data_IF_130419654664
#
_entry.id   IF_130419654664
#
_cell.length_a   1.000
_cell.length_b   1.000
_cell.length_c   1.000
_cell.angle_alpha   90.00
_cell.angle_beta   90.00
_cell.angle_gamma   90.00
#
_symmetry.space_group_name_H-M   'P 1'
#
loop_
_entity.id
_entity.type
_entity.pdbx_description
1 polymer ?
#
# COMPACT_ATOMS: atom_id res chain seq x y z
N UNK A 1 -2.63 19.25 -6.42
CA UNK A 1 -2.12 18.22 -6.89
C UNK A 1 -1.41 17.24 -6.51
N UNK A 2 -1.31 15.61 -7.16
CA UNK A 2 -0.75 15.16 -6.16
C UNK A 2 0.22 14.03 -7.17
N UNK A 3 1.18 13.69 -7.05
CA UNK A 3 2.43 12.93 -7.38
C UNK A 3 1.76 11.73 -7.74
N UNK A 4 1.53 10.82 -8.65
CA UNK A 4 1.17 9.96 -9.32
C UNK A 4 2.33 9.27 -10.21
N UNK A 5 3.12 7.47 -9.60
CA UNK A 5 3.69 6.83 -10.49
C UNK A 5 2.87 5.82 -11.38
N UNK A 6 3.34 6.00 -12.09
CA UNK A 6 2.08 4.92 -13.17
C UNK A 6 3.23 3.36 -13.80
N UNK A 7 2.26 2.40 -13.67
CA UNK A 7 2.71 1.08 -13.44
C UNK A 7 1.90 0.56 -14.71
N UNK A 8 2.34 -0.22 -15.33
CA UNK A 8 1.85 -0.62 -16.72
C UNK A 8 2.51 -2.21 -16.84
N UNK A 9 1.24 -2.97 -16.91
CA UNK A 9 1.45 -4.42 -17.46
C UNK A 9 1.95 -4.99 -18.34
N UNK A 10 2.30 -6.04 -18.77
CA UNK A 10 2.53 -6.06 -20.57
C UNK A 10 1.10 -6.40 -20.86
N UNK A 11 0.35 -7.51 -20.03
CA UNK A 11 -0.96 -7.71 -20.46
C UNK A 11 -1.91 -6.18 -20.77
N UNK A 12 -1.22 -4.91 -21.00
CA UNK A 12 -1.97 -3.86 -20.78
C UNK A 12 -2.93 -2.96 -19.64
N UNK A 13 -2.71 -3.96 -18.74
CA UNK A 13 -3.08 -3.18 -17.09
C UNK A 13 -2.55 -1.87 -16.96
N UNK A 14 -2.96 -0.99 -16.54
CA UNK A 14 -2.13 -0.12 -15.95
C UNK A 14 -2.94 0.72 -14.27
N UNK A 15 -1.72 0.83 -13.71
CA UNK A 15 -2.10 0.98 -11.96
C UNK A 15 -1.69 2.61 -11.61
N UNK A 16 -2.09 3.45 -11.10
CA UNK A 16 -1.53 4.42 -10.61
C UNK A 16 -1.63 4.61 -8.93
N UNK A 17 -0.73 4.80 -8.66
CA UNK A 17 0.03 4.78 -7.05
C UNK A 17 0.66 5.88 -6.97
N UNK A 18 -0.59 6.54 -5.71
CA UNK A 18 0.15 7.77 -4.91
C UNK A 18 1.57 8.02 -4.09
N UNK A 19 2.23 9.00 -4.61
CA UNK A 19 3.64 9.33 -3.38
C UNK A 19 3.26 9.70 -2.01
N UNK A 20 3.82 9.45 -1.41
CA UNK A 20 3.52 9.20 0.01
C UNK A 20 2.60 9.18 0.52
N UNK A 21 2.00 10.03 1.85
CA UNK A 21 0.99 9.25 2.59
C UNK A 21 -0.17 8.59 2.30
N UNK A 22 -0.91 7.15 2.66
CA UNK A 22 -1.43 5.85 1.95
C UNK A 22 -3.03 6.39 3.47
N UNK A 23 -4.22 7.42 3.16
CA UNK A 23 -4.96 7.22 4.23
C UNK A 23 -5.76 6.06 4.23
N UNK A 24 -6.00 4.99 3.17
CA UNK A 24 -6.60 3.52 3.37
C UNK A 24 -5.55 2.62 4.29
N UNK A 25 -4.25 2.52 3.82
CA UNK A 25 -3.34 1.89 4.53
C UNK A 25 -3.02 2.44 5.87
N UNK A 26 -3.84 3.57 6.42
CA UNK A 26 -3.28 3.81 7.85
C UNK A 26 -4.70 3.31 8.69
N UNK A 27 -5.72 3.71 8.19
CA UNK A 27 -6.99 3.11 8.89
C UNK A 27 -7.26 1.49 8.48
N UNK A 28 -7.02 1.04 7.72
CA UNK A 28 -7.68 -0.50 7.09
C UNK A 28 -6.40 -1.61 7.49
N UNK A 29 -4.78 -0.74 7.39
CA UNK A 29 -4.14 -1.86 7.54
C UNK A 29 -3.46 -3.24 7.27
N UNK A 30 -3.93 -4.27 7.36
CA UNK A 30 -3.79 -5.54 6.48
C UNK A 30 -4.99 -5.37 5.74
N UNK A 31 -6.05 -5.29 5.92
CA UNK A 31 -7.64 -5.42 5.12
C UNK A 31 -6.74 -4.58 3.78
N UNK A 32 -6.42 -3.26 3.73
CA UNK A 32 -6.31 -2.82 3.09
C UNK A 32 -5.04 -3.74 2.49
N UNK A 33 -4.03 -4.23 2.78
CA UNK A 33 -2.96 -5.00 2.28
C UNK A 33 -3.40 -6.15 1.39
N UNK A 34 -4.50 -7.07 1.84
CA UNK A 34 -4.94 -7.59 1.27
C UNK A 34 -5.65 -7.39 -0.02
N UNK A 35 -6.39 -6.46 0.09
CA UNK A 35 -7.03 -6.02 -1.26
C UNK A 35 -6.24 -5.70 -2.00
N UNK A 36 -4.60 -5.30 -1.72
CA UNK A 36 -3.79 -4.62 -2.84
C UNK A 36 -3.18 -6.30 -3.04
N UNK A 37 -3.76 -7.36 -2.76
CA UNK A 37 -2.61 -8.81 -2.86
C UNK A 37 -1.45 -8.44 -2.27
N UNK A 38 -1.23 -7.82 -0.96
CA UNK A 38 0.08 -7.99 -0.58
C UNK A 38 0.03 -9.12 0.47
N UNK A 39 0.18 -10.57 -0.32
CA UNK A 39 -0.32 -11.90 0.75
C UNK A 39 1.09 -11.62 1.88
N UNK A 40 2.27 -11.57 1.28
CA UNK A 40 3.59 -11.74 2.33
C UNK A 40 3.40 -10.75 3.34
N UNK A 41 2.49 -9.27 3.26
CA UNK A 41 2.73 -8.20 4.33
C UNK A 41 1.44 -8.74 5.06
N UNK A 42 0.58 -9.05 4.17
CA UNK A 42 -0.65 -9.58 5.19
C UNK A 42 -0.52 -11.08 6.15
N UNK A 43 0.26 -11.64 5.54
CA UNK A 43 0.86 -12.89 6.47
C UNK A 43 1.27 -12.64 7.52
N UNK A 44 2.47 -12.12 7.01
CA UNK A 44 3.35 -11.29 8.10
C UNK A 44 2.75 -10.51 9.05
N UNK A 45 1.98 -9.63 9.12
CA UNK A 45 1.38 -8.82 10.08
C UNK A 45 0.12 -9.35 10.89
N UNK A 46 -0.29 -10.08 10.63
CA UNK A 46 -1.52 -11.53 10.93
C UNK A 46 -0.39 -12.32 12.43
N UNK A 47 0.53 -13.20 11.43
CA UNK A 47 1.24 -13.55 12.64
C UNK A 47 2.15 -12.50 13.38
N UNK A 48 2.93 -11.08 13.29
CA UNK A 48 3.05 -10.70 14.10
C UNK A 48 1.84 -10.58 15.59
N UNK A 49 0.62 -10.23 15.00
CA UNK A 49 -0.54 -10.05 15.81
C UNK A 49 -0.46 -11.12 16.51
N UNK A 50 -0.35 -12.33 16.28
CA UNK A 50 -0.54 -13.48 16.95
C UNK A 50 0.61 -13.61 18.10
N UNK A 51 1.80 -13.64 17.71
CA UNK A 51 2.33 -14.01 18.22
C UNK A 51 2.77 -12.78 19.60
N UNK A 52 2.21 -11.60 19.36
CA UNK A 52 2.46 -10.04 20.32
C UNK A 52 1.66 -10.88 21.12
N UNK A 53 0.11 -11.10 20.92
CA UNK A 53 -1.37 -11.02 21.46
C UNK A 53 -1.36 -12.74 22.31
N UNK A 54 0.01 -13.88 22.31
CA UNK A 54 0.32 -14.68 22.57
C UNK A 54 1.35 -14.44 23.79
N UNK A 55 2.24 -13.87 23.63
CA UNK A 55 3.15 -13.30 24.90
C UNK A 55 2.92 -12.52 25.79
N UNK A 56 1.72 -11.20 24.99
CA UNK A 56 1.21 -9.98 26.20
C UNK A 56 0.08 -11.30 26.72
N UNK A 57 -0.61 -11.75 26.42
CA UNK A 57 -1.34 -12.86 27.17
C UNK A 57 -1.04 -13.38 27.94
N UNK A 58 0.61 -14.17 28.44
CA UNK A 58 1.19 -14.68 28.95
C UNK A 58 2.06 -14.12 30.41
N UNK A 59 2.55 -13.29 29.71
CA UNK A 59 3.22 -12.53 30.42
C UNK A 59 3.49 -10.69 30.81
N UNK A 60 1.83 -10.35 30.46
CA UNK A 60 1.71 -9.02 31.19
C UNK A 60 0.37 -9.29 31.54
N UNK A 61 0.02 -8.55 32.97
CA UNK A 61 -1.36 -8.02 33.69
C UNK A 61 -2.38 -7.66 32.45
N UNK A 62 -3.43 -7.53 32.45
CA UNK A 62 -4.44 -7.41 31.33
C UNK A 62 -4.33 -6.48 30.86
N UNK A 63 -4.54 -4.84 31.84
CA UNK A 63 -4.31 -3.24 31.19
C UNK A 63 -3.07 -3.23 30.63
N UNK A 64 -1.94 -3.28 31.17
CA UNK A 64 -0.45 -3.48 30.53
C UNK A 64 -0.03 -4.31 29.10
N UNK A 65 -1.49 -5.41 29.03
CA UNK A 65 -0.77 -6.04 27.76
C UNK A 65 -1.56 -5.27 26.71
N UNK A 66 -2.99 -4.64 27.53
CA UNK A 66 -4.00 -3.86 26.33
C UNK A 66 -3.27 -2.32 25.74
N UNK A 67 -2.54 -1.88 27.08
CA UNK A 67 -1.84 -0.45 26.63
C UNK A 67 -0.92 -0.99 25.32
N UNK A 68 -0.22 -2.15 25.59
CA UNK A 68 1.01 -2.55 24.64
C UNK A 68 0.68 -3.08 23.59
N UNK A 69 -1.01 -3.53 23.12
CA UNK A 69 -1.28 -3.95 22.19
C UNK A 69 -1.61 -2.80 21.26
N UNK A 70 -1.90 -1.64 22.11
CA UNK A 70 -3.08 -0.27 21.17
C UNK A 70 -1.93 0.61 20.76
N UNK A 71 -0.46 0.69 21.74
CA UNK A 71 0.51 1.54 20.82
C UNK A 71 1.24 0.62 19.99
N UNK A 72 1.18 -0.64 20.12
CA UNK A 72 1.95 -1.40 18.68
C UNK A 72 1.02 -1.03 17.67
N UNK A 73 -0.26 -0.96 18.14
CA UNK A 73 -1.69 -1.19 16.97
C UNK A 73 -1.51 0.27 16.17
N UNK A 74 -1.29 1.49 17.11
CA UNK A 74 -0.90 2.71 16.30
C UNK A 74 0.17 2.73 15.53
N UNK A 75 1.41 2.13 15.90
CA UNK A 75 2.63 2.39 15.26
C UNK A 75 2.58 1.89 14.09
N UNK A 76 2.09 0.41 14.34
CA UNK A 76 1.58 -0.32 12.81
C UNK A 76 0.80 1.04 12.28
N UNK A 77 -0.48 1.45 12.22
CA UNK A 77 -1.16 2.01 11.72
C UNK A 77 -0.50 3.49 10.83
N UNK A 78 0.17 3.86 11.47
CA UNK A 78 1.26 4.97 11.29
C UNK A 78 2.08 4.64 10.05
N UNK A 79 3.12 3.17 10.57
CA UNK A 79 3.61 2.66 9.71
C UNK A 79 3.37 2.17 8.38
N UNK A 80 1.57 1.73 7.92
CA UNK A 80 1.37 1.54 7.03
C UNK A 80 0.92 2.89 6.27
N UNK A 81 0.55 3.88 7.00
CA UNK A 81 -0.14 5.10 6.66
C UNK A 81 1.49 5.71 5.17
N UNK A 82 2.52 5.55 6.32
CA UNK A 82 3.69 6.55 5.40
C UNK A 82 4.06 5.44 4.62
N UNK A 83 4.68 4.45 4.61
CA UNK A 83 4.95 2.94 3.59
C UNK A 83 3.90 2.67 2.95
N UNK A 84 2.38 2.45 3.34
CA UNK A 84 1.70 1.41 2.46
C UNK A 84 1.89 1.68 0.82
N UNK A 85 2.02 2.86 0.40
CA UNK A 85 2.03 3.23 -1.31
C UNK A 85 3.06 2.41 -1.83
N UNK A 86 4.53 2.69 -1.04
CA UNK A 86 5.74 2.42 -1.14
C UNK A 86 6.04 0.38 -1.20
N UNK A 87 5.40 0.14 -0.38
CA UNK A 87 4.53 -1.41 0.00
C UNK A 87 4.00 -2.31 -1.85
N UNK A 88 3.11 -0.91 -2.15
CA UNK A 88 2.21 -1.61 -3.03
C UNK A 88 2.85 -1.21 -3.99
N UNK A 89 3.77 -0.22 -4.19
CA UNK A 89 4.75 -0.14 -5.89
C UNK A 89 5.44 -1.23 -6.17
N UNK A 90 6.42 -2.07 -4.51
CA UNK A 90 6.85 -3.27 -4.60
C UNK A 90 6.10 -4.22 -5.46
N UNK A 91 4.85 -4.32 -4.72
CA UNK A 91 4.04 -5.33 -4.94
C UNK A 91 4.00 -5.65 -5.83
N UNK A 92 3.45 -4.09 -6.66
CA UNK A 92 3.27 -4.14 -8.85
C UNK A 92 4.23 -4.41 -9.22
N UNK A 93 5.71 -4.42 -9.00
CA UNK A 93 6.79 -4.93 -9.97
C UNK A 93 6.90 -6.04 -9.26
N UNK A 94 7.04 -6.80 -8.13
CA UNK A 94 6.86 -8.10 -7.91
C UNK A 94 6.33 -8.98 -8.99
N UNK A 95 4.96 -8.27 -9.15
CA UNK A 95 3.80 -9.16 -10.37
C UNK A 95 3.71 -8.60 -11.57
N UNK A 96 5.03 -8.26 -12.20
CA UNK A 96 5.63 -7.92 -13.42
C UNK A 96 4.95 -6.47 -13.86
N UNK A 97 5.06 -5.62 -13.33
CA UNK A 97 4.43 -4.23 -13.78
C UNK A 97 5.53 -3.52 -13.80
N UNK A 98 5.81 -2.85 -15.12
CA UNK A 98 6.76 -1.84 -14.91
C UNK A 98 6.60 -0.42 -15.08
N UNK A 99 7.42 0.24 -14.15
CA UNK A 99 7.64 1.69 -13.97
C UNK A 99 7.53 2.48 -15.22
N UNK A 100 6.31 3.68 -15.40
CA UNK A 100 6.30 4.45 -16.82
C UNK A 100 6.98 5.46 -16.74
N UNK A 101 6.29 6.38 -15.99
CA UNK A 101 6.40 8.10 -15.64
C UNK A 101 5.90 8.57 -14.22
N UNK A 102 6.16 9.19 -14.06
CA UNK A 102 5.42 9.90 -12.43
C UNK A 102 4.61 11.49 -13.31
N UNK A 103 3.23 11.31 -13.09
CA UNK A 103 2.19 12.21 -13.71
C UNK A 103 1.84 13.20 -12.03
N UNK A 104 1.17 14.66 -12.37
CA UNK A 104 1.14 15.37 -11.33
C UNK A 104 -0.90 15.40 -11.68
N UNK A 105 -1.50 14.96 -10.97
CA UNK A 105 -2.98 14.50 -11.28
C UNK A 105 -3.90 15.09 -9.66
N UNK A 106 -5.16 14.96 -10.10
CA UNK A 106 -6.34 14.96 -9.22
C UNK A 106 -6.53 13.87 -8.30
N UNK A 107 -6.70 12.78 -9.28
CA UNK A 107 -7.27 11.13 -8.12
C UNK A 107 -5.98 10.14 -9.44
N UNK A 108 -5.83 9.06 -9.34
CA UNK A 108 -5.32 7.93 -9.77
C UNK A 108 -5.53 7.25 -10.83
N UNK A 109 -7.09 7.82 -11.56
CA UNK A 109 -7.98 7.93 -12.01
C UNK A 109 -7.25 8.89 -13.06
N UNK A 110 -7.15 9.80 -12.96
CA UNK A 110 -6.76 11.18 -13.76
C UNK A 110 -5.59 11.03 -14.09
N UNK A 111 -4.53 10.38 -13.64
CA UNK A 111 -3.10 10.21 -13.60
C UNK A 111 -3.12 8.93 -15.09
N UNK A 112 -4.21 8.05 -14.88
CA UNK A 112 -4.23 6.85 -15.77
C UNK A 112 -4.53 7.56 -16.80
N UNK A 113 -5.89 8.70 -17.08
CA UNK A 113 -6.18 9.02 -17.94
C UNK A 113 -5.33 10.04 -18.75
N UNK A 114 -4.43 10.68 -18.34
CA UNK A 114 -3.83 11.60 -19.07
C UNK A 114 -2.49 10.68 -19.39
N UNK A 115 -2.17 10.01 -18.75
CA UNK A 115 -1.26 8.73 -19.00
C UNK A 115 -1.47 7.83 -20.95
N UNK A 116 -2.59 7.93 -20.70
CA UNK A 116 -3.32 7.23 -21.95
C UNK A 116 -3.25 8.35 -23.00
N UNK A 117 -3.58 9.48 -22.92
CA UNK A 117 -3.65 10.58 -23.82
C UNK A 117 -1.95 11.07 -24.31
N UNK A 118 -1.63 10.67 -23.45
CA UNK A 118 -0.20 11.12 -23.93
C UNK A 118 0.37 9.75 -24.72
N UNK A 119 -0.33 8.77 -24.12
CA UNK A 119 0.36 7.23 -25.16
C UNK A 119 -0.01 7.60 -26.55
N UNK A 120 -1.16 7.93 -27.10
CA UNK A 120 -1.75 7.47 -27.72
C UNK A 120 -1.73 9.07 -29.08
N UNK A 121 -1.00 10.03 -28.35
CA UNK A 121 -0.67 11.19 -29.15
C UNK A 121 0.88 11.03 -29.24
N UNK A 122 1.80 10.13 -28.76
CA UNK A 122 2.93 9.58 -29.34
C UNK A 122 2.75 8.90 -30.38
N UNK A 123 2.16 7.90 -31.15
CA UNK A 123 2.52 7.10 -31.85
C UNK A 123 1.55 7.63 -33.27
N UNK A 124 2.16 7.79 -33.98
CA UNK A 124 1.32 8.26 -35.26
C UNK A 124 1.34 6.86 -36.22
N UNK A 125 0.18 6.78 -36.62
CA UNK A 125 -1.02 6.03 -37.42
C UNK A 125 0.28 5.67 -38.75
#
# INVERSE_FOLDING_TARGET
MKEFKIFKHPSGAIEAVKQGWSWPAFFFGFVWAMMKKMWKLSIGVVLAILVIGFITGIAASEEMGEAILNGIGMTANLMFGVHGNSWREESLIARGFAVKKTISAASAGAAVALYLENDTSASPS
#
